data_IF_318026167485
#
_entry.id   IF_318026167485
#
_cell.length_a   1.000
_cell.length_b   1.000
_cell.length_c   1.000
_cell.angle_alpha   90.00
_cell.angle_beta   90.00
_cell.angle_gamma   90.00
#
_symmetry.space_group_name_H-M   'P 1'
#
loop_
_entity.id
_entity.type
_entity.pdbx_description
1 polymer ?
#
# COMPACT_ATOMS: atom_id res chain seq x y z
N UNK A 1 -28.03 -2.39 -27.74
CA UNK A 1 -28.26 -1.74 -25.97
C UNK A 1 -27.21 -2.68 -25.36
N UNK A 2 -25.88 -1.97 -25.30
CA UNK A 2 -25.18 -1.62 -23.95
C UNK A 2 -25.54 -1.41 -23.00
N UNK A 3 -25.67 -2.29 -22.09
CA UNK A 3 -25.40 -1.86 -20.85
C UNK A 3 -24.61 -0.76 -20.09
N UNK A 4 -25.20 0.68 -20.23
CA UNK A 4 -24.30 1.62 -19.53
C UNK A 4 -24.77 1.87 -18.26
N UNK A 5 -24.83 0.99 -17.87
CA UNK A 5 -25.29 1.05 -16.06
C UNK A 5 -24.83 1.59 -15.14
N UNK A 6 -23.19 1.11 -14.88
CA UNK A 6 -22.51 2.13 -14.04
C UNK A 6 -21.30 1.93 -14.80
N UNK A 7 -21.06 3.30 -15.45
CA UNK A 7 -19.57 4.45 -15.51
C UNK A 7 -18.81 3.86 -14.77
N UNK A 8 -18.70 3.98 -13.10
CA UNK A 8 -18.70 3.98 -11.91
C UNK A 8 -18.56 2.39 -11.21
N UNK A 9 -17.00 2.58 -11.23
CA UNK A 9 -17.03 0.99 -9.72
C UNK A 9 -16.69 1.66 -8.47
N UNK A 10 -17.18 0.98 -7.28
CA UNK A 10 -16.98 1.45 -6.23
C UNK A 10 -15.89 0.94 -5.52
N UNK A 11 -15.57 1.31 -4.76
CA UNK A 11 -14.19 0.74 -4.17
C UNK A 11 -14.16 -0.64 -4.12
N UNK A 12 -15.01 -1.47 -3.56
CA UNK A 12 -15.18 -3.08 -3.13
C UNK A 12 -15.66 -3.74 -4.78
N UNK A 13 -15.44 -3.15 -5.66
CA UNK A 13 -15.68 -3.59 -7.33
C UNK A 13 -14.19 -3.17 -7.93
N UNK A 14 -13.83 -2.87 -7.80
CA UNK A 14 -12.24 -1.48 -8.10
C UNK A 14 -11.34 -2.96 -7.45
N UNK A 15 -11.27 -3.27 -6.44
CA UNK A 15 -10.19 -4.15 -5.54
C UNK A 15 -11.09 -5.52 -5.96
N UNK A 16 -12.24 -5.97 -6.18
CA UNK A 16 -12.62 -7.43 -6.68
C UNK A 16 -11.78 -7.93 -8.22
N UNK A 17 -12.30 -6.55 -9.43
CA UNK A 17 -11.10 -6.47 -10.54
C UNK A 17 -9.95 -6.93 -9.99
N UNK A 18 -9.13 -6.19 -10.09
CA UNK A 18 -7.47 -6.26 -9.84
C UNK A 18 -6.84 -7.35 -8.77
N UNK A 19 -7.77 -7.32 -7.67
CA UNK A 19 -7.27 -8.55 -7.10
C UNK A 19 -6.03 -7.80 -5.69
N UNK A 20 -6.08 -6.60 -5.58
CA UNK A 20 -5.38 -6.12 -4.51
C UNK A 20 -6.14 -5.55 -3.23
N UNK A 21 -5.16 -5.54 -2.30
CA UNK A 21 -5.93 -5.69 -0.63
C UNK A 21 -6.22 -3.77 -0.64
N UNK A 22 -7.39 -3.77 0.34
CA UNK A 22 -7.51 -2.56 0.56
C UNK A 22 -6.48 -1.53 1.34
N UNK A 23 -5.05 -2.17 2.09
CA UNK A 23 -4.08 -1.49 2.20
C UNK A 23 -3.25 -1.01 0.97
N UNK A 24 -3.19 -2.20 0.03
CA UNK A 24 -2.66 -1.54 -1.43
C UNK A 24 -2.99 -0.29 -2.18
N UNK A 25 -4.65 -0.23 -1.88
CA UNK A 25 -5.27 0.82 -2.89
C UNK A 25 -5.45 2.06 -2.05
N UNK A 26 -4.99 1.90 -0.99
CA UNK A 26 -5.08 3.36 -0.21
C UNK A 26 -3.71 3.78 -0.30
N UNK A 27 -2.59 3.19 -0.18
CA UNK A 27 -1.41 3.51 -0.77
C UNK A 27 -0.92 3.87 -2.11
N UNK A 28 -1.24 3.38 -2.86
CA UNK A 28 -1.40 3.70 -4.36
C UNK A 28 -2.23 4.82 -4.18
N UNK A 29 -3.42 5.26 -4.31
CA UNK A 29 -4.17 6.51 -3.64
C UNK A 29 -3.23 7.81 -3.44
N UNK A 30 -2.51 7.61 -2.28
CA UNK A 30 -1.31 8.60 -1.40
C UNK A 30 0.29 9.09 -1.91
N UNK A 31 0.91 7.98 -3.02
CA UNK A 31 1.79 8.08 -2.72
C UNK A 31 2.77 6.93 -4.47
N UNK A 32 1.41 6.96 -5.28
CA UNK A 32 1.88 6.24 -6.35
C UNK A 32 1.57 7.14 -7.66
N UNK A 33 2.10 7.85 -8.53
CA UNK A 33 2.09 9.09 -9.46
C UNK A 33 0.86 8.72 -10.76
N UNK A 34 1.37 7.17 -10.70
CA UNK A 34 0.69 6.57 -12.12
C UNK A 34 -0.38 5.60 -11.56
N UNK A 35 -1.54 5.54 -10.08
CA UNK A 35 -2.76 5.25 -9.88
C UNK A 35 -3.70 5.70 -10.84
N UNK A 36 -4.82 4.94 -10.81
CA UNK A 36 -5.50 5.21 -11.81
C UNK A 36 -6.93 6.97 -11.28
N UNK A 37 -7.03 7.53 -11.76
CA UNK A 37 -7.84 8.51 -11.59
C UNK A 37 -9.31 8.29 -11.02
N UNK A 38 -9.52 8.86 -9.65
CA UNK A 38 -10.97 8.09 -8.59
C UNK A 38 -11.34 9.49 -8.34
N UNK A 39 -12.76 9.54 -7.92
CA UNK A 39 -13.44 10.41 -7.84
C UNK A 39 -14.05 10.31 -5.79
N UNK A 40 -13.88 10.99 -5.15
CA UNK A 40 -14.65 11.15 -3.69
C UNK A 40 -16.21 11.79 -3.55
N UNK A 41 -17.20 11.30 -3.69
CA UNK A 41 -18.15 11.29 -3.62
C UNK A 41 -18.67 11.55 -2.24
N UNK A 42 -18.57 12.52 -1.59
CA UNK A 42 -18.58 12.24 0.43
C UNK A 42 -17.99 11.92 1.36
N UNK A 43 -17.92 10.60 0.92
CA UNK A 43 -16.61 9.70 2.41
C UNK A 43 -16.09 8.77 0.97
N UNK A 44 -17.09 8.32 0.17
CA UNK A 44 -16.57 6.92 -0.79
C UNK A 44 -15.97 7.41 -1.71
N UNK A 45 -15.32 6.51 -2.24
CA UNK A 45 -14.59 6.48 -3.17
C UNK A 45 -15.21 5.76 -4.51
N UNK A 46 -14.76 5.99 -5.83
CA UNK A 46 -15.32 5.66 -7.09
C UNK A 46 -14.20 5.64 -7.78
N UNK A 47 -14.71 4.67 -9.22
CA UNK A 47 -13.27 4.86 -10.16
C UNK A 47 -14.22 4.46 -11.45
N UNK A 48 -13.62 5.29 -12.28
CA UNK A 48 -14.07 5.19 -13.90
C UNK A 48 -13.83 3.74 -14.21
N UNK A 49 -14.82 3.56 -14.59
CA UNK A 49 -14.43 1.81 -15.34
C UNK A 49 -13.33 2.10 -16.32
N UNK A 50 -13.64 2.93 -17.62
CA UNK A 50 -12.99 3.34 -18.41
C UNK A 50 -11.52 3.67 -18.01
N UNK A 51 -11.45 4.50 -17.34
CA UNK A 51 -10.06 4.91 -17.37
C UNK A 51 -8.98 4.17 -16.29
N UNK A 52 -10.02 2.74 -15.60
CA UNK A 52 -9.18 1.92 -14.44
C UNK A 52 -9.50 0.64 -16.17
N UNK A 53 -9.68 0.45 -17.02
CA UNK A 53 -9.06 -0.50 -18.35
C UNK A 53 -7.82 0.35 -18.75
N UNK A 54 -7.80 1.17 -18.89
CA UNK A 54 -6.82 2.28 -19.74
C UNK A 54 -5.60 2.10 -18.75
N UNK A 55 -5.78 2.21 -17.51
CA UNK A 55 -4.94 2.40 -16.63
C UNK A 55 -4.09 0.96 -16.67
N UNK A 56 -4.99 -0.36 -16.83
CA UNK A 56 -4.57 -1.82 -16.37
C UNK A 56 -3.49 -1.90 -17.94
N UNK A 57 -4.26 -1.33 -19.00
CA UNK A 57 -3.40 -1.66 -20.27
C UNK A 57 -2.22 -1.10 -20.16
N UNK A 58 -1.76 0.19 -19.43
CA UNK A 58 -0.68 0.74 -19.97
C UNK A 58 0.16 0.23 -18.56
N UNK A 59 -0.26 -0.39 -17.45
CA UNK A 59 0.66 -1.33 -16.41
C UNK A 59 1.21 -2.63 -16.91
N UNK A 60 -0.08 -3.24 -17.68
CA UNK A 60 0.70 -4.20 -18.92
C UNK A 60 1.77 -4.29 -19.54
N UNK A 61 1.64 -3.07 -20.17
CA UNK A 61 2.57 -2.68 -21.08
C UNK A 61 3.79 -2.41 -20.65
N UNK A 62 4.25 -1.47 -19.48
CA UNK A 62 5.03 -1.82 -18.66
C UNK A 62 5.93 -2.59 -17.96
N UNK A 63 5.09 -3.80 -17.68
CA UNK A 63 5.37 -4.98 -17.21
C UNK A 63 6.12 -5.88 -18.35
N UNK A 64 5.48 -5.85 -19.66
CA UNK A 64 6.07 -6.29 -21.03
C UNK A 64 6.68 -5.65 -21.57
N UNK A 65 7.40 -4.76 -21.47
CA UNK A 65 8.50 -4.15 -21.74
C UNK A 65 9.29 -4.40 -20.65
N UNK A 66 10.36 -5.67 -21.24
CA UNK A 66 11.33 -5.87 -20.37
C UNK A 66 11.89 -4.38 -19.96
N UNK A 67 13.19 -4.39 -18.50
CA UNK A 67 13.67 -3.73 -18.47
C UNK A 67 14.54 -2.50 -19.46
N UNK A 68 14.30 -1.62 -19.67
CA UNK A 68 15.09 -0.85 -20.36
C UNK A 68 16.23 -1.42 -20.40
N UNK A 69 16.84 -2.19 -21.76
CA UNK A 69 17.98 -2.99 -21.73
C UNK A 69 19.22 -2.26 -21.70
N UNK A 70 20.37 -2.03 -20.29
CA UNK A 70 20.97 -0.52 -19.42
C UNK A 70 22.03 -1.37 -20.42
N UNK A 71 22.64 -0.44 -21.56
CA UNK A 71 23.28 -0.98 -21.91
C UNK A 71 24.60 -1.51 -20.91
N UNK A 72 24.80 -2.54 -21.95
CA UNK A 72 25.86 -3.16 -21.40
C UNK A 72 27.76 -2.32 -21.55
N UNK A 73 27.93 -2.05 -20.84
CA UNK A 73 29.02 -1.00 -20.31
C UNK A 73 29.71 -2.21 -20.27
N UNK A 74 30.95 -2.33 -20.68
CA UNK A 74 31.96 -3.20 -20.85
C UNK A 74 32.58 -2.68 -19.63
N UNK A 75 32.65 -4.11 -18.91
CA UNK A 75 33.39 -4.34 -17.18
C UNK A 75 34.81 -4.31 -17.55
N UNK A 76 35.50 -3.02 -17.76
CA UNK A 76 36.96 -2.87 -17.23
C UNK A 76 37.36 -3.48 -16.19
N UNK A 77 37.55 -5.05 -15.94
CA UNK A 77 37.96 -5.38 -15.16
C UNK A 77 39.62 -5.11 -14.37
N UNK A 78 39.30 -3.86 -13.82
CA UNK A 78 40.48 -3.12 -12.77
C UNK A 78 41.02 -4.38 -11.78
N UNK A 79 41.92 -5.31 -11.75
CA UNK A 79 42.19 -6.13 -10.44
C UNK A 79 42.95 -5.36 -9.34
N UNK A 80 42.47 -4.56 -8.38
CA UNK A 80 43.57 -4.87 -7.23
C UNK A 80 42.88 -5.36 -5.46
N UNK A 81 43.49 -6.40 -4.56
CA UNK A 81 42.83 -6.71 -3.58
C UNK A 81 43.29 -6.04 -2.34
N UNK A 82 42.06 -6.30 -1.80
CA UNK A 82 41.88 -6.54 -0.06
C UNK A 82 42.22 -5.68 0.47
N UNK A 83 41.20 -5.65 1.51
CA UNK A 83 41.93 -5.39 2.98
C UNK A 83 40.20 -5.18 4.06
N UNK A 84 40.26 -6.25 4.79
CA UNK A 84 39.26 -6.39 5.57
C UNK A 84 39.96 -5.69 7.30
N UNK A 85 38.81 -4.88 7.72
CA UNK A 85 39.20 -4.22 8.96
C UNK A 85 37.85 -4.96 9.88
N UNK A 86 36.96 -5.64 9.91
CA UNK A 86 37.73 -5.32 11.92
C UNK A 86 36.15 -5.46 12.59
N UNK A 87 35.96 -6.25 13.32
CA UNK A 87 34.05 -6.15 14.10
C UNK A 87 35.10 -5.75 15.59
N UNK A 88 34.64 -4.11 16.02
CA UNK A 88 34.42 -4.31 17.26
C UNK A 88 33.49 -3.01 17.76
N UNK A 89 32.74 -2.89 18.41
CA UNK A 89 30.87 -2.22 18.25
C UNK A 89 29.95 -2.42 19.32
N UNK A 90 30.32 -2.85 20.46
CA UNK A 90 29.43 -3.19 21.13
C UNK A 90 28.45 -1.37 21.45
N UNK A 91 27.34 -1.85 20.64
CA UNK A 91 26.76 -0.70 20.91
C UNK A 91 25.46 -1.38 21.97
N UNK A 92 25.43 -1.06 22.87
CA UNK A 92 24.55 -1.68 24.40
C UNK A 92 23.32 -0.46 24.46
N UNK A 93 22.64 -0.12 22.78
CA UNK A 93 21.59 0.88 23.38
C UNK A 93 20.42 0.18 24.10
N UNK A 94 20.08 -0.07 25.14
CA UNK A 94 19.11 -0.11 26.21
C UNK A 94 17.89 1.06 25.18
N UNK A 95 16.66 -0.30 24.71
CA UNK A 95 15.34 0.73 23.95
C UNK A 95 14.59 0.37 25.57
N UNK A 96 14.44 1.17 26.42
CA UNK A 96 13.26 1.47 27.42
C UNK A 96 11.83 1.27 26.65
N UNK A 97 11.36 -0.03 26.67
CA UNK A 97 9.37 -0.23 26.19
C UNK A 97 9.14 1.31 27.06
N UNK A 98 8.64 1.97 25.83
CA UNK A 98 7.55 2.87 26.83
C UNK A 98 6.15 2.32 26.59
N UNK A 99 5.76 1.07 27.43
CA UNK A 99 4.64 0.91 27.72
C UNK A 99 3.68 1.98 27.88
N UNK A 100 2.84 2.30 27.03
CA UNK A 100 1.85 3.33 27.85
C UNK A 100 0.87 3.18 28.45
N UNK A 101 1.05 3.37 29.90
CA UNK A 101 0.19 3.03 30.56
C UNK A 101 -1.28 3.65 30.51
N UNK A 102 -2.79 2.79 30.51
CA UNK A 102 -3.81 3.29 30.54
C UNK A 102 -4.92 3.76 29.28
N UNK A 103 -6.06 3.47 29.81
CA UNK A 103 -6.72 3.19 31.24
C UNK A 103 -7.21 2.27 31.82
N UNK A 104 -7.55 2.11 33.25
CA UNK A 104 -8.30 1.89 33.88
C UNK A 104 -9.30 1.15 33.40
N UNK A 105 -10.09 -0.14 33.10
CA UNK A 105 -11.22 -0.57 33.35
C UNK A 105 -11.82 -0.49 35.04
N UNK A 106 -11.62 0.70 35.58
CA UNK A 106 -12.54 0.20 36.99
C UNK A 106 -13.84 0.40 36.68
N UNK A 107 -14.48 -1.30 37.50
CA UNK A 107 -15.20 -1.27 38.37
C UNK A 107 -16.45 -0.25 38.40
N UNK A 108 -17.49 -0.73 38.04
CA UNK A 108 -18.87 -0.04 38.78
C UNK A 108 -19.93 -1.23 38.54
N UNK A 109 -20.10 -1.70 39.95
CA UNK A 109 -21.39 -2.91 40.25
C UNK A 109 -22.71 -1.91 40.58
N UNK A 110 -23.84 -2.66 40.43
CA UNK A 110 -25.43 -2.39 41.11
C UNK A 110 -25.70 -1.60 40.38
N UNK A 111 -27.60 -1.15 40.36
CA UNK A 111 -28.54 -2.89 40.68
C UNK A 111 -30.05 -2.02 40.28
N UNK A 112 -30.65 -2.26 40.16
CA UNK A 112 -32.00 -2.45 40.08
C UNK A 112 -32.46 -3.12 39.19
N UNK A 113 -33.97 -3.95 38.77
CA UNK A 113 -34.93 -4.41 39.71
C UNK A 113 -35.93 -2.91 40.18
N UNK A 114 -36.57 -3.20 39.18
CA UNK A 114 -37.50 -2.46 38.59
C UNK A 114 -38.63 -2.83 38.02
N UNK A 115 -39.89 -3.35 39.22
CA UNK A 115 -41.02 -3.99 39.10
C UNK A 115 -42.12 -2.89 38.69
N UNK A 116 -42.77 -3.40 37.52
CA UNK A 116 -44.17 -2.77 37.00
C UNK A 116 -44.62 -3.90 36.73
#
# INVERSE_FOLDING_TARGET
>A
MTDTGSELLSRKQFLAKIGISDSGERRGRTGERDWPPHLLVGQKVYYRRAAVDDWILRQEAICNSGPPEVGAEPIDNVAAPTTQPHVDGLGDSAFPPNTKQGPSLETLPQSGDSDE
#
